data_IF_183166645375
#
_entry.id   IF_183166645375
#
_cell.length_a   1.000
_cell.length_b   1.000
_cell.length_c   1.000
_cell.angle_alpha   90.00
_cell.angle_beta   90.00
_cell.angle_gamma   90.00
#
_symmetry.space_group_name_H-M   'P 1'
#
loop_
_entity.id
_entity.type
_entity.pdbx_description
1 polymer ?
#
# COMPACT_ATOMS: atom_id res chain seq x y z
N UNK A 1 13.68 42.85 -15.16
CA UNK A 1 13.82 42.84 -13.74
C UNK A 1 13.57 40.88 -13.51
N UNK A 2 14.82 40.99 -12.54
CA UNK A 2 14.95 39.19 -12.58
C UNK A 2 13.88 38.38 -12.11
N UNK A 3 13.73 37.19 -12.13
CA UNK A 3 12.62 36.41 -11.51
C UNK A 3 12.95 36.21 -10.08
N UNK A 4 12.13 36.68 -8.87
CA UNK A 4 12.41 35.87 -7.74
C UNK A 4 13.12 34.70 -7.84
N UNK A 5 14.24 34.52 -7.23
CA UNK A 5 14.71 33.07 -6.97
C UNK A 5 13.77 32.46 -5.53
N UNK A 6 13.43 31.07 -5.82
CA UNK A 6 12.62 30.48 -4.36
C UNK A 6 13.29 31.00 -3.50
N UNK A 7 12.56 30.80 -2.59
CA UNK A 7 12.69 31.67 -1.04
C UNK A 7 12.99 30.11 -0.30
N UNK A 8 13.96 30.71 0.88
CA UNK A 8 14.36 29.35 2.04
C UNK A 8 12.85 28.50 2.49
N UNK A 9 13.00 27.45 2.32
CA UNK A 9 11.78 26.17 2.83
C UNK A 9 11.60 26.19 4.26
N UNK A 10 10.39 26.59 5.01
CA UNK A 10 10.39 26.68 6.66
C UNK A 10 11.34 25.27 7.35
N UNK A 11 11.30 26.09 8.48
CA UNK A 11 13.46 25.66 8.44
C UNK A 11 13.24 24.11 9.40
N UNK A 12 12.98 23.69 10.11
CA UNK A 12 12.90 22.55 11.26
C UNK A 12 11.95 20.92 10.58
N UNK A 13 10.63 21.23 11.14
CA UNK A 13 9.99 20.26 10.34
C UNK A 13 10.50 19.15 9.49
N UNK A 14 10.63 20.26 7.82
CA UNK A 14 10.92 19.67 6.45
C UNK A 14 12.37 18.80 6.43
N UNK A 15 13.19 19.63 7.37
CA UNK A 15 14.73 19.26 7.55
C UNK A 15 14.59 17.80 8.31
N UNK A 16 13.83 17.72 8.89
CA UNK A 16 13.90 16.37 9.56
C UNK A 16 13.52 14.75 8.68
N UNK A 17 12.50 15.18 8.13
CA UNK A 17 11.41 14.57 6.98
C UNK A 17 12.13 14.23 5.52
N UNK A 18 12.97 15.50 5.05
CA UNK A 18 13.54 15.29 3.89
C UNK A 18 15.28 14.64 4.32
N UNK A 19 15.83 14.69 5.54
CA UNK A 19 17.03 14.20 5.98
C UNK A 19 16.34 12.47 6.30
N UNK A 20 15.54 11.73 6.20
CA UNK A 20 15.11 10.35 6.62
C UNK A 20 14.97 10.15 5.51
N UNK A 21 14.42 10.51 4.50
CA UNK A 21 14.16 10.00 2.94
C UNK A 21 15.44 9.66 2.00
N UNK A 22 16.32 11.11 2.41
CA UNK A 22 17.28 11.07 1.99
C UNK A 22 18.47 9.74 2.68
N UNK A 23 18.23 9.41 3.29
CA UNK A 23 18.83 8.84 4.36
C UNK A 23 18.79 7.17 4.10
N UNK A 24 17.40 6.84 3.89
CA UNK A 24 16.78 6.03 3.16
C UNK A 24 16.90 5.80 1.71
N UNK A 25 17.66 6.91 1.58
CA UNK A 25 17.74 6.07 -0.47
C UNK A 25 19.28 5.85 -0.73
N UNK A 26 20.22 6.43 0.73
CA UNK A 26 21.38 6.11 0.99
C UNK A 26 21.95 4.85 1.41
N UNK A 27 21.43 4.58 2.46
CA UNK A 27 21.92 3.49 3.13
C UNK A 27 21.35 2.40 1.78
N UNK A 28 21.92 1.56 2.21
CA UNK A 28 21.46 0.14 1.73
C UNK A 28 20.21 -0.34 2.39
N UNK A 29 19.11 -0.54 1.58
CA UNK A 29 17.84 -0.81 2.36
C UNK A 29 17.55 -2.54 1.79
N UNK A 30 17.41 -3.18 3.03
CA UNK A 30 17.13 -4.59 3.66
C UNK A 30 16.26 -4.91 2.70
N UNK A 31 15.87 -6.12 2.01
CA UNK A 31 14.55 -6.45 0.89
C UNK A 31 13.57 -6.33 1.31
N UNK A 32 13.43 -7.25 3.11
CA UNK A 32 11.67 -6.86 3.63
C UNK A 32 11.21 -5.61 3.69
N UNK A 33 12.06 -4.67 3.85
CA UNK A 33 11.53 -3.07 3.72
C UNK A 33 11.85 -2.66 2.29
N UNK A 34 12.49 -2.76 1.55
CA UNK A 34 12.71 -2.27 0.41
C UNK A 34 11.32 -2.42 -0.81
N UNK A 35 10.90 -3.95 -0.24
CA UNK A 35 9.71 -4.27 -0.83
C UNK A 35 8.07 -3.75 -0.89
N UNK A 36 8.61 -2.51 0.37
CA UNK A 36 7.27 -1.21 0.55
C UNK A 36 7.25 -0.14 -0.57
N UNK A 37 8.44 -0.22 -1.16
CA UNK A 37 8.78 1.01 -2.10
C UNK A 37 8.19 0.36 -3.69
N UNK A 38 8.13 -1.10 -3.91
CA UNK A 38 6.99 -1.28 -5.11
C UNK A 38 5.97 -1.21 -4.10
N UNK A 39 5.34 -0.36 -4.94
CA UNK A 39 3.70 -0.41 -4.89
C UNK A 39 2.56 -0.46 -6.10
N UNK A 40 1.16 -0.62 -5.91
CA UNK A 40 0.77 -0.91 -7.08
C UNK A 40 1.09 0.14 -8.06
N UNK A 41 0.43 -0.38 -9.38
CA UNK A 41 0.26 1.54 -9.96
C UNK A 41 -1.13 1.85 -9.81
N UNK A 42 -1.32 3.12 -10.62
CA UNK A 42 -2.09 3.91 -10.76
C UNK A 42 -3.12 3.69 -10.77
N UNK A 43 -3.41 2.91 -11.80
CA UNK A 43 -4.17 2.35 -12.80
C UNK A 43 -5.11 1.44 -12.13
N UNK A 44 -4.63 0.69 -11.86
CA UNK A 44 -4.91 -0.77 -11.27
C UNK A 44 -5.18 -0.44 -9.21
N UNK A 45 -4.67 0.41 -9.36
CA UNK A 45 -4.77 0.63 -7.75
C UNK A 45 -6.53 1.60 -7.87
N UNK A 46 -6.57 2.33 -9.20
CA UNK A 46 -8.15 2.94 -9.41
C UNK A 46 -8.83 2.18 -8.73
N UNK A 47 -8.90 1.62 -10.07
CA UNK A 47 -10.01 -0.04 -9.95
C UNK A 47 -10.08 -0.82 -8.64
N UNK A 48 -8.97 -0.78 -7.93
CA UNK A 48 -9.04 -1.38 -6.89
C UNK A 48 -10.20 -0.68 -5.43
N UNK A 49 -9.52 0.82 -5.70
CA UNK A 49 -10.08 1.53 -4.71
C UNK A 49 -12.03 1.61 -5.08
N UNK A 50 -12.17 1.46 -6.56
CA UNK A 50 -13.63 1.62 -6.76
C UNK A 50 -14.02 0.73 -6.22
N UNK A 51 -14.04 -0.64 -6.75
CA UNK A 51 -14.48 -1.74 -5.97
C UNK A 51 -14.18 -1.48 -4.15
N UNK A 52 -13.42 -1.05 -3.78
CA UNK A 52 -13.60 -0.98 -2.52
C UNK A 52 -14.33 0.01 -1.57
N UNK A 53 -14.93 0.82 -2.23
CA UNK A 53 -15.94 1.77 -2.27
C UNK A 53 -16.99 1.26 -1.82
N UNK A 54 -17.42 0.04 -2.73
CA UNK A 54 -18.57 -0.51 -2.96
C UNK A 54 -19.27 -1.26 -1.69
N UNK A 55 -17.65 -2.14 -0.89
CA UNK A 55 -17.66 -2.75 0.12
C UNK A 55 -17.51 -2.05 1.55
N UNK A 56 -17.59 -0.64 1.61
CA UNK A 56 -17.18 0.22 2.88
C UNK A 56 -18.04 -0.17 4.19
N UNK A 57 -17.10 0.21 5.20
CA UNK A 57 -17.60 -0.15 6.15
C UNK A 57 -18.94 0.88 6.72
N UNK A 58 -20.01 1.24 7.48
CA UNK A 58 -21.04 1.83 8.20
C UNK A 58 -20.41 3.19 8.89
N UNK A 59 -20.52 3.93 8.93
CA UNK A 59 -19.93 5.12 9.47
C UNK A 59 -20.79 5.02 10.99
N UNK A 60 -20.50 6.21 11.65
CA UNK A 60 -21.26 6.36 13.44
C UNK A 60 -22.46 6.41 12.80
N UNK A 61 -23.02 7.43 11.83
CA UNK A 61 -24.12 8.19 11.79
C UNK A 61 -25.27 6.91 11.41
N UNK A 62 -24.75 6.25 10.17
CA UNK A 62 -25.38 5.02 9.24
C UNK A 62 -25.95 3.84 10.90
N UNK A 63 -24.80 3.62 11.44
CA UNK A 63 -25.27 2.71 12.47
C UNK A 63 -25.88 3.12 13.69
N UNK A 64 -25.88 4.71 13.73
CA UNK A 64 -27.13 5.00 14.88
C UNK A 64 -28.65 4.79 14.16
N UNK A 65 -28.93 4.93 12.67
CA UNK A 65 -29.88 5.27 12.70
C UNK A 65 -30.03 3.81 11.81
N UNK A 66 -29.42 2.92 11.93
CA UNK A 66 -29.77 1.48 11.46
C UNK A 66 -30.32 1.07 12.85
N UNK A 67 -29.22 0.89 14.24
CA UNK A 67 -29.87 0.75 15.26
C UNK A 67 -31.41 1.13 15.50
N UNK A 68 -31.70 2.35 14.97
CA UNK A 68 -33.14 2.87 15.66
C UNK A 68 -34.42 2.30 14.38
N UNK A 69 -33.86 2.23 13.37
CA UNK A 69 -34.80 1.43 12.90
C UNK A 69 -35.11 0.06 12.61
N UNK A 70 -33.83 -1.05 13.40
CA UNK A 70 -34.07 -2.35 13.93
C UNK A 70 -35.10 -2.17 15.10
N UNK A 71 -34.99 -0.95 16.29
CA UNK A 71 -35.05 -0.82 17.50
C UNK A 71 -36.61 -0.62 17.01
N UNK A 72 -37.20 0.44 16.22
CA UNK A 72 -38.48 0.53 15.86
C UNK A 72 -39.24 -0.55 15.52
N UNK A 73 -38.85 -1.57 14.40
CA UNK A 73 -39.23 -2.51 13.57
C UNK A 73 -39.42 -4.06 14.25
N UNK A 74 -38.58 -3.76 15.66
CA UNK A 74 -38.55 -4.74 16.81
C UNK A 74 -39.96 -4.48 17.60
N UNK A 75 -39.83 -3.50 17.87
CA UNK A 75 -41.16 -2.68 18.88
C UNK A 75 -42.45 -2.81 18.01
N UNK A 76 -42.67 -2.86 16.55
CA UNK A 76 -43.71 -2.85 16.08
C UNK A 76 -43.68 -4.64 15.47
N UNK A 77 -43.26 -5.59 16.04
CA UNK A 77 -43.33 -6.81 16.26
C UNK A 77 -43.05 -7.63 14.86
N UNK A 78 -42.27 -7.05 13.85
CA UNK A 78 -41.59 -7.55 12.59
C UNK A 78 -40.21 -8.19 13.22
N UNK A 79 -40.02 -9.26 12.78
CA UNK A 79 -39.08 -10.19 12.59
C UNK A 79 -37.92 -9.59 11.92
N UNK A 80 -36.85 -9.00 12.77
CA UNK A 80 -35.95 -8.51 11.67
C UNK A 80 -34.80 -9.44 11.36
N UNK A 81 -34.89 -10.14 10.31
CA UNK A 81 -33.90 -11.09 9.61
C UNK A 81 -32.87 -10.19 8.81
N UNK A 82 -31.67 -9.93 9.87
CA UNK A 82 -30.71 -9.06 8.61
C UNK A 82 -29.37 -10.22 7.87
N UNK A 83 -29.54 -9.72 6.24
CA UNK A 83 -28.49 -10.47 6.12
C UNK A 83 -27.24 -10.18 6.55
N UNK A 84 -26.27 -10.94 6.38
CA UNK A 84 -24.86 -10.48 7.00
C UNK A 84 -24.38 -9.74 6.10
N UNK A 85 -23.92 -8.29 6.57
CA UNK A 85 -23.58 -7.48 5.27
C UNK A 85 -21.89 -8.17 5.37
N UNK A 86 -21.76 -7.60 3.40
CA UNK A 86 -20.21 -7.62 2.99
C UNK A 86 -19.50 -6.68 3.29
N UNK A 87 -18.78 -6.68 3.89
CA UNK A 87 -17.72 -5.21 4.05
C UNK A 87 -16.32 -5.54 4.41
N UNK A 88 -15.46 -4.40 3.90
CA UNK A 88 -13.79 -4.64 4.33
C UNK A 88 -13.88 -4.95 5.32
N UNK A 89 -12.91 -6.11 6.35
CA UNK A 89 -12.28 -5.92 7.39
C UNK A 89 -11.12 -5.16 7.00
N UNK A 90 -11.01 -4.46 8.50
CA UNK A 90 -9.84 -3.55 8.68
C UNK A 90 -9.20 -3.70 9.50
N UNK A 91 -7.83 -3.02 10.21
CA UNK A 91 -7.12 -3.00 11.32
C UNK A 91 -6.00 -4.51 10.67
N UNK A 92 -5.03 -4.62 11.84
CA UNK A 92 -3.73 -5.83 11.48
C UNK A 92 -4.63 -6.75 12.22
N UNK A 93 -5.20 -6.83 13.36
CA UNK A 93 -5.33 -8.26 14.40
C UNK A 93 -6.39 -8.41 13.47
N UNK A 94 -7.53 -8.16 13.16
CA UNK A 94 -8.97 -9.06 12.50
C UNK A 94 -8.25 -9.41 11.09
N UNK A 95 -7.60 -8.62 10.53
CA UNK A 95 -6.70 -9.27 9.08
C UNK A 95 -5.87 -10.22 9.41
N UNK A 96 -5.01 -10.17 10.08
CA UNK A 96 -4.44 -11.48 10.64
C UNK A 96 -4.79 -12.75 11.05
N UNK A 97 -5.96 -12.37 11.79
CA UNK A 97 -6.66 -13.95 11.38
C UNK A 97 -7.47 -14.36 10.45
N UNK A 98 -8.04 -13.03 10.06
CA UNK A 98 -9.06 -13.88 8.90
C UNK A 98 -7.86 -14.51 8.02
N UNK A 99 -6.52 -13.81 7.69
CA UNK A 99 -5.37 -14.97 6.97
C UNK A 99 -5.15 -15.97 7.15
N UNK A 100 -4.40 -15.84 8.80
CA UNK A 100 -4.81 -17.50 9.38
C UNK A 100 -5.88 -18.53 9.30
N UNK A 101 -6.85 -18.22 9.31
CA UNK A 101 -8.27 -18.88 8.77
C UNK A 101 -8.26 -19.11 7.83
N UNK A 102 -7.58 -18.58 6.50
CA UNK A 102 -7.67 -18.71 4.87
C UNK A 102 -8.79 -18.19 4.38
N UNK A 103 -9.65 -17.47 5.45
CA UNK A 103 -10.85 -16.45 4.54
C UNK A 103 -10.95 -15.24 3.64
N UNK A 104 -9.34 -14.78 3.85
CA UNK A 104 -9.19 -13.44 3.06
C UNK A 104 -9.04 -13.87 1.55
N UNK A 105 -9.53 -13.24 0.95
CA UNK A 105 -9.36 -13.42 -0.39
C UNK A 105 -8.74 -12.48 -1.34
N UNK A 106 -8.26 -11.02 -0.49
CA UNK A 106 -7.39 -10.19 -0.88
C UNK A 106 -7.11 -9.22 0.09
N UNK A 107 -5.72 -8.87 0.21
CA UNK A 107 -5.40 -8.20 0.89
C UNK A 107 -4.73 -6.96 0.23
N UNK A 108 -5.04 -6.00 1.32
CA UNK A 108 -4.08 -4.62 0.93
C UNK A 108 -3.37 -3.56 1.59
N UNK A 109 -1.88 -3.70 1.71
CA UNK A 109 -1.23 -2.93 2.72
C UNK A 109 -0.80 -1.73 2.26
N UNK A 110 -0.67 -0.94 3.24
CA UNK A 110 -0.27 0.72 2.98
C UNK A 110 1.54 0.32 3.17
N UNK A 111 2.22 1.48 2.22
CA UNK A 111 3.35 1.60 1.99
C UNK A 111 3.85 2.40 2.91
N UNK A 112 3.43 3.59 3.75
CA UNK A 112 3.80 4.66 4.44
C UNK A 112 3.47 4.23 5.63
N UNK A 113 2.77 3.35 6.57
CA UNK A 113 2.82 2.96 7.87
C UNK A 113 4.29 3.13 8.32
N UNK A 114 4.06 3.73 9.78
CA UNK A 114 4.97 4.05 10.97
C UNK A 114 4.20 3.72 11.99
N UNK A 115 5.16 2.70 12.72
CA UNK A 115 5.61 2.27 13.20
C UNK A 115 6.16 0.76 11.59
N UNK A 116 7.03 0.83 10.95
CA UNK A 116 7.27 0.02 10.01
C UNK A 116 7.24 -1.60 10.20
N UNK A 117 7.17 -1.85 11.36
CA UNK A 117 7.30 -3.20 12.31
C UNK A 117 6.32 -4.06 12.19
N UNK A 118 4.89 -3.11 12.19
CA UNK A 118 3.97 -3.64 11.85
C UNK A 118 3.43 -4.41 10.49
N UNK A 119 4.20 -3.45 9.65
CA UNK A 119 3.80 -4.23 8.65
C UNK A 119 4.95 -5.26 7.54
N UNK A 120 6.10 -5.05 8.23
CA UNK A 120 7.16 -5.75 7.75
C UNK A 120 6.88 -7.34 7.50
N UNK A 121 6.04 -8.42 8.00
CA UNK A 121 6.38 -9.30 8.75
C UNK A 121 4.84 -9.68 7.61
N UNK A 122 3.96 -8.73 7.29
CA UNK A 122 2.36 -9.39 6.44
C UNK A 122 2.95 -9.69 4.97
N UNK A 123 3.91 -9.54 4.34
CA UNK A 123 3.68 -10.33 3.29
C UNK A 123 4.52 -11.71 3.40
N UNK A 124 5.30 -11.98 4.30
CA UNK A 124 5.75 -13.49 4.77
C UNK A 124 4.77 -14.21 5.17
N UNK A 125 3.60 -13.86 6.00
CA UNK A 125 2.43 -14.26 6.47
C UNK A 125 1.93 -15.09 5.02
N UNK A 126 1.55 -13.53 3.96
CA UNK A 126 0.49 -13.87 2.95
C UNK A 126 1.07 -14.65 2.09
N UNK A 127 2.52 -14.94 2.09
CA UNK A 127 2.91 -15.85 1.08
C UNK A 127 3.14 -16.78 1.33
N UNK A 128 3.16 -17.47 2.48
CA UNK A 128 2.90 -18.94 3.26
C UNK A 128 1.97 -18.99 3.25
N UNK A 129 0.61 -18.59 3.63
CA UNK A 129 -0.97 -18.96 3.53
C UNK A 129 -1.34 -18.84 2.06
N UNK A 130 -0.81 -18.57 0.70
CA UNK A 130 -0.63 -18.28 -0.44
C UNK A 130 -2.11 -17.59 -0.79
N UNK A 131 -2.06 -16.11 -0.19
CA UNK A 131 -3.38 -15.09 -0.16
C UNK A 131 -2.65 -13.83 -0.79
N UNK A 132 -3.22 -13.70 -2.04
CA UNK A 132 -3.03 -12.54 -2.95
C UNK A 132 -2.68 -11.52 -2.12
N UNK A 133 -1.82 -10.58 -2.28
CA UNK A 133 -1.63 -9.30 -1.27
C UNK A 133 -1.22 -8.28 -2.57
N UNK A 134 -1.62 -6.80 -2.21
CA UNK A 134 -1.35 -5.71 -2.46
C UNK A 134 -0.77 -4.48 -1.80
N UNK A 135 0.41 -4.30 -2.12
CA UNK A 135 1.10 -2.97 -1.49
C UNK A 135 0.29 -1.44 -2.00
N UNK A 136 0.19 -0.80 -1.61
CA UNK A 136 -0.60 0.25 -2.22
C UNK A 136 -0.32 1.93 -1.77
N UNK A 137 0.02 3.04 -2.45
CA UNK A 137 0.62 3.94 -2.11
C UNK A 137 -0.55 5.04 -0.75
N UNK A 138 -0.26 5.05 0.12
CA UNK A 138 -1.09 5.87 0.81
C UNK A 138 -2.15 5.42 1.76
N UNK A 139 -1.51 5.51 3.44
CA UNK A 139 -2.24 4.52 4.24
C UNK A 139 -3.40 6.08 4.33
N UNK A 140 -3.64 6.97 4.47
CA UNK A 140 -4.30 7.54 4.16
C UNK A 140 -5.89 7.62 3.52
N UNK A 141 -5.39 6.93 2.20
CA UNK A 141 -6.23 7.03 1.06
C UNK A 141 -7.08 5.12 1.53
N UNK A 142 -6.22 4.39 2.39
CA UNK A 142 -6.86 3.38 3.09
C UNK A 142 -8.15 3.82 3.92
N UNK A 143 -7.45 4.83 5.02
CA UNK A 143 -8.47 5.40 6.17
C UNK A 143 -9.69 5.41 5.26
N UNK A 144 -9.19 6.71 4.58
CA UNK A 144 -10.63 6.81 3.71
C UNK A 144 -11.72 5.80 3.17
N UNK A 145 -11.31 5.15 2.94
CA UNK A 145 -12.49 3.91 2.81
C UNK A 145 -13.15 3.08 4.29
N UNK A 146 -12.52 3.51 5.44
CA UNK A 146 -13.38 2.93 6.55
C UNK A 146 -13.47 4.14 7.44
N UNK A 147 -13.68 5.33 7.03
CA UNK A 147 -14.40 6.46 7.65
C UNK A 147 -13.14 6.73 8.48
N UNK A 148 -11.74 5.98 8.76
CA UNK A 148 -10.76 6.63 9.31
C UNK A 148 -10.13 7.41 9.02
N UNK A 149 -8.74 8.56 9.59
CA UNK A 149 -7.97 9.16 9.21
C UNK A 149 -6.36 8.31 8.55
N UNK A 150 -6.48 6.78 9.01
CA UNK A 150 -5.61 5.83 8.41
C UNK A 150 -6.23 4.48 9.14
N UNK A 151 -5.06 3.32 7.56
CA UNK A 151 -5.97 2.13 7.45
C UNK A 151 -4.23 1.60 7.56
N UNK A 152 -3.87 0.45 7.67
CA UNK A 152 -2.40 0.19 7.40
C UNK A 152 -3.04 -1.29 6.98
N UNK A 153 -3.94 -2.08 7.22
CA UNK A 153 -4.42 -3.13 6.25
C UNK A 153 -5.85 -3.15 6.04
N UNK A 154 -5.72 -3.81 5.01
CA UNK A 154 -7.56 -3.79 4.65
C UNK A 154 -7.83 -5.23 3.60
N UNK A 155 -8.67 -6.00 4.23
CA UNK A 155 -9.05 -7.39 3.79
C UNK A 155 -10.51 -7.22 3.19
N UNK A 156 -10.74 -8.29 1.94
CA UNK A 156 -12.06 -8.55 1.63
C UNK A 156 -12.03 -10.05 1.57
N UNK A 157 -12.58 -10.75 2.81
CA UNK A 157 -13.09 -11.73 2.57
C UNK A 157 -14.46 -12.32 1.55
N UNK A 158 -15.28 -11.72 0.67
CA UNK A 158 -15.89 -12.23 -0.22
C UNK A 158 -16.42 -11.01 -0.44
N UNK A 159 -16.76 -11.10 -2.01
CA UNK A 159 -17.67 -10.24 -2.90
C UNK A 159 -19.18 -10.39 -3.47
N UNK A 160 -19.57 -9.76 -3.63
CA UNK A 160 -21.44 -9.99 -4.23
C UNK A 160 -20.86 -10.64 -5.88
N UNK A 161 -21.74 -11.13 -6.06
CA UNK A 161 -21.48 -12.14 -7.50
C UNK A 161 -21.35 -11.19 -8.67
N UNK A 162 -21.87 -9.55 -8.61
CA UNK A 162 -21.83 -8.93 -9.41
C UNK A 162 -20.77 -8.52 -10.01
N UNK A 163 -19.95 -7.85 -9.16
CA UNK A 163 -18.51 -7.85 -8.51
C UNK A 163 -17.21 -9.01 -9.07
N UNK A 164 -17.68 -10.17 -8.79
CA UNK A 164 -16.67 -11.46 -8.78
C UNK A 164 -16.16 -11.33 -10.06
N UNK A 165 -16.24 -10.59 -11.20
CA UNK A 165 -15.73 -11.28 -12.47
C UNK A 165 -14.60 -9.83 -12.31
N UNK A 166 -14.68 -8.34 -12.11
CA UNK A 166 -13.86 -7.34 -11.62
C UNK A 166 -13.19 -7.63 -10.85
N UNK A 167 -12.85 -8.23 -9.82
CA UNK A 167 -12.63 -9.15 -8.45
C UNK A 167 -11.75 -10.25 -8.85
N UNK A 168 -12.26 -10.90 -10.02
CA UNK A 168 -10.82 -11.63 -10.26
C UNK A 168 -9.61 -11.55 -10.88
N UNK A 169 -10.32 -10.42 -11.85
CA UNK A 169 -9.33 -9.89 -12.69
C UNK A 169 -8.25 -9.04 -11.99
N UNK A 170 -8.61 -8.04 -10.86
CA UNK A 170 -7.52 -7.50 -10.00
C UNK A 170 -7.18 -8.34 -9.38
N UNK A 171 -7.48 -9.54 -8.27
CA UNK A 171 -6.64 -10.83 -7.53
C UNK A 171 -5.67 -11.56 -8.99
N UNK A 172 -5.54 -11.56 -10.37
CA UNK A 172 -4.95 -12.27 -10.87
C UNK A 172 -3.90 -11.44 -11.34
N UNK A 173 -4.13 -10.36 -11.69
CA UNK A 173 -2.97 -8.89 -11.77
C UNK A 173 -2.52 -8.83 -10.63
N UNK A 174 -3.27 -8.77 -9.43
CA UNK A 174 -2.20 -8.19 -7.93
C UNK A 174 -1.03 -9.59 -7.86
N UNK A 175 -1.68 -10.91 -7.90
CA UNK A 175 -0.42 -11.92 -7.84
C UNK A 175 0.22 -12.48 -8.59
N UNK A 176 0.27 -11.74 -10.16
CA UNK A 176 1.51 -11.43 -10.61
C UNK A 176 2.40 -10.61 -10.44
N UNK A 177 2.31 -9.46 -9.62
CA UNK A 177 2.83 -8.32 -9.55
C UNK A 177 3.71 -9.01 -7.94
N UNK A 178 2.76 -9.29 -7.45
CA UNK A 178 3.32 -9.54 -5.99
C UNK A 178 3.47 -10.42 -5.04
N UNK A 179 2.43 -11.77 -5.20
CA UNK A 179 3.11 -13.05 -4.60
C UNK A 179 3.86 -14.25 -5.62
N UNK A 180 3.81 -13.76 -6.73
CA UNK A 180 4.67 -14.61 -8.20
C UNK A 180 6.36 -14.19 -7.88
N UNK A 181 6.33 -13.00 -7.64
CA UNK A 181 7.71 -12.04 -8.03
C UNK A 181 8.34 -11.89 -6.38
N UNK A 182 7.64 -12.80 -5.58
CA UNK A 182 8.47 -12.89 -3.83
C UNK A 182 9.27 -13.01 -3.59
N UNK A 183 10.12 -14.05 -4.73
CA UNK A 183 11.53 -14.75 -4.11
C UNK A 183 12.52 -13.29 -4.68
N UNK A 184 12.19 -13.03 -6.17
CA UNK A 184 12.85 -11.74 -6.40
C UNK A 184 13.04 -10.60 -5.63
N UNK A 185 11.58 -10.29 -5.01
CA UNK A 185 11.51 -9.03 -4.00
C UNK A 185 12.09 -9.09 -2.90
N UNK A 186 12.70 -10.78 -2.19
CA UNK A 186 13.26 -11.00 -0.98
C UNK A 186 14.74 -10.92 -1.46
N UNK A 187 14.92 -11.27 -2.48
CA UNK A 187 16.83 -11.41 -2.95
C UNK A 187 17.26 -9.56 -3.17
N UNK A 188 16.12 -8.63 -3.62
CA UNK A 188 16.66 -7.13 -4.13
C UNK A 188 16.83 -6.52 -2.83
N UNK A 189 17.93 -6.01 -2.64
CA UNK A 189 18.32 -4.45 -1.78
C UNK A 189 17.82 -3.41 -2.11
N UNK A 190 17.44 -2.76 -1.78
CA UNK A 190 17.22 -1.13 -1.60
C UNK A 190 17.78 0.09 -1.88
N UNK A 191 17.76 0.99 -2.15
CA UNK A 191 18.64 1.90 -1.65
C UNK A 191 20.11 2.06 -2.07
N UNK A 192 21.17 2.82 -1.79
CA UNK A 192 22.71 2.63 -2.44
C UNK A 192 22.57 3.71 -3.12
N UNK A 193 21.77 4.94 -3.71
CA UNK A 193 21.56 5.84 -4.49
C UNK A 193 22.12 6.76 -3.87
N UNK A 194 23.35 7.25 -4.93
CA UNK A 194 24.31 8.35 -4.64
C UNK A 194 23.23 9.89 -5.20
N UNK A 195 24.19 10.93 -4.37
CA UNK A 195 23.45 12.20 -5.05
C UNK A 195 23.49 12.66 -6.38
N UNK A 196 22.66 13.77 -6.57
CA UNK A 196 22.65 14.22 -8.07
C UNK A 196 24.53 14.21 -8.51
N UNK A 197 24.95 15.69 -7.45
CA UNK A 197 26.40 16.16 -7.70
C UNK A 197 27.28 14.84 -8.14
N UNK A 198 26.82 13.77 -6.94
CA UNK A 198 28.08 12.92 -6.87
C UNK A 198 28.02 11.57 -8.07
N UNK A 199 26.54 11.55 -8.65
CA UNK A 199 26.42 10.98 -9.85
C UNK A 199 26.80 11.42 -10.90
N UNK A 200 26.82 12.71 -10.94
CA UNK A 200 27.22 13.79 -12.26
C UNK A 200 28.62 13.93 -12.44
N UNK A 201 29.50 13.57 -11.09
CA UNK A 201 30.99 13.31 -11.06
C UNK A 201 31.36 12.36 -11.69
N UNK A 202 30.79 11.31 -11.08
CA UNK A 202 31.03 9.61 -11.49
C UNK A 202 30.88 9.68 -13.40
N UNK A 203 29.80 10.14 -13.35
CA UNK A 203 29.31 10.15 -15.41
C UNK A 203 30.18 10.45 -15.81
N UNK A 204 30.78 11.97 -15.14
CA UNK A 204 31.79 12.59 -15.73
C UNK A 204 33.23 12.04 -16.03
N UNK A 205 34.08 11.22 -14.79
CA UNK A 205 34.83 10.74 -14.96
C UNK A 205 34.70 9.15 -15.79
N UNK A 206 33.90 8.69 -16.21
CA UNK A 206 33.32 7.81 -17.18
C UNK A 206 33.28 7.69 -17.92
N UNK A 207 32.83 9.00 -18.62
CA UNK A 207 33.16 9.68 -20.03
C UNK A 207 34.30 9.58 -20.49
N UNK A 208 35.31 10.26 -19.20
CA UNK A 208 36.68 10.55 -19.60
C UNK A 208 37.15 9.18 -20.06
N UNK A 209 37.32 8.36 -19.01
CA UNK A 209 38.06 6.63 -19.01
C UNK A 209 37.68 5.91 -20.53
N UNK A 210 36.20 6.16 -20.81
CA UNK A 210 35.66 5.72 -22.27
C UNK A 210 36.13 5.98 -23.44
N UNK A 211 36.50 7.64 -23.28
CA UNK A 211 37.76 8.22 -24.29
C UNK A 211 38.83 7.60 -24.48
N UNK A 212 39.08 7.21 -23.27
CA UNK A 212 40.98 7.08 -23.06
C UNK A 212 41.22 5.76 -23.78
N UNK A 213 40.24 4.78 -23.24
CA UNK A 213 39.97 3.35 -23.54
C UNK A 213 39.75 3.25 -25.02
N UNK A 214 38.57 3.80 -26.11
CA UNK A 214 38.60 3.81 -26.90
C UNK A 214 39.89 4.19 -27.94
N UNK A 215 40.74 5.47 -27.66
CA UNK A 215 41.76 5.80 -27.72
C UNK A 215 43.03 4.74 -27.89
N UNK A 216 42.85 4.17 -27.01
CA UNK A 216 44.50 3.18 -26.52
C UNK A 216 43.58 2.06 -27.53
N UNK A 217 42.56 1.76 -27.62
CA UNK A 217 42.20 0.50 -28.63
C UNK A 217 42.22 0.59 -29.92
N UNK A 218 42.42 1.95 -30.62
CA UNK A 218 42.33 2.22 -31.98
C UNK A 218 44.21 2.33 -32.38
#
# INVERSE_FOLDING_TARGET
MAPKRGGKAPVAAKKKTRKRRILKQRLKVPPAINQFTKALDKNLATNLFKLLLKYRPEDKAAKRERLLKIAQAKAEGESVESKKPIVVKYGLNPVTYLIEQNKAQLVVIAHDVDPIELVVWLPALYRKMEVPYAIVKGKSRLGTIVHKKTAAVLCLTSVKSEDKMEFSRIVEAVKANFNDKYDEHRKKWGGGIMGSKSQAKMKAKERLFAKEAAQRMS
#
